data_IF_415496365774
#
_entry.id   IF_415496365774
#
_cell.length_a   1.000
_cell.length_b   1.000
_cell.length_c   1.000
_cell.angle_alpha   90.00
_cell.angle_beta   90.00
_cell.angle_gamma   90.00
#
_symmetry.space_group_name_H-M   'P 1'
#
loop_
_entity.id
_entity.type
_entity.pdbx_description
1 polymer ?
#
# COMPACT_ATOMS: atom_id res chain seq x y z
N UNK A 1 11.02 95.24 3.19
CA UNK A 1 11.07 94.03 4.04
C UNK A 1 9.87 92.81 3.77
N UNK A 2 8.39 93.53 3.61
CA UNK A 2 7.09 92.67 3.53
C UNK A 2 7.48 92.07 1.65
N UNK A 3 8.07 91.93 1.36
CA UNK A 3 7.64 91.39 -0.10
C UNK A 3 8.55 89.81 -0.38
N UNK A 4 9.93 90.14 0.69
CA UNK A 4 10.80 89.07 0.75
C UNK A 4 10.21 87.71 1.33
N UNK A 5 9.85 88.35 2.11
CA UNK A 5 8.60 87.13 3.56
C UNK A 5 7.70 86.12 3.06
N UNK A 6 7.01 86.70 1.61
CA UNK A 6 6.22 86.60 0.97
C UNK A 6 6.01 85.16 -0.21
N UNK A 7 7.40 85.41 -0.58
CA UNK A 7 8.14 84.74 -1.39
C UNK A 7 8.28 83.43 -0.99
N UNK A 8 9.25 83.00 -0.13
CA UNK A 8 9.71 82.11 0.74
C UNK A 8 8.50 81.65 1.10
N UNK A 9 7.53 82.01 1.56
CA UNK A 9 6.36 81.35 2.20
C UNK A 9 5.54 80.52 1.12
N UNK A 10 5.55 81.21 -0.02
CA UNK A 10 5.65 80.44 -1.46
C UNK A 10 5.49 78.71 -1.80
N UNK A 11 7.41 78.96 -1.65
CA UNK A 11 8.21 78.02 -1.78
C UNK A 11 8.07 76.74 -0.90
N UNK A 12 8.11 77.33 0.46
CA UNK A 12 8.37 76.33 1.49
C UNK A 12 6.76 75.54 1.55
N UNK A 13 5.61 76.07 0.96
CA UNK A 13 4.20 75.40 0.56
C UNK A 13 4.56 74.30 -0.52
N UNK A 14 4.95 74.80 -1.13
CA UNK A 14 4.93 73.87 -2.81
C UNK A 14 5.44 72.68 -2.07
N UNK A 15 6.98 73.10 -1.35
CA UNK A 15 7.37 71.53 -1.23
C UNK A 15 7.05 70.71 -0.27
N UNK A 16 6.08 71.04 0.92
CA UNK A 16 5.15 70.37 1.85
C UNK A 16 4.56 69.29 0.96
N UNK A 17 3.31 69.85 -0.08
CA UNK A 17 2.62 68.70 -1.25
C UNK A 17 3.78 67.51 -1.54
N UNK A 18 4.83 67.20 -2.25
CA UNK A 18 5.47 66.60 -2.66
C UNK A 18 5.83 65.50 -1.97
N UNK A 19 5.68 65.29 -0.25
CA UNK A 19 6.27 64.94 0.54
C UNK A 19 5.03 63.24 0.57
N UNK A 20 3.83 63.14 -0.05
CA UNK A 20 2.99 62.46 0.53
C UNK A 20 2.37 61.89 -0.41
N UNK A 21 3.37 61.34 -1.60
CA UNK A 21 2.80 60.32 -2.65
C UNK A 21 3.52 58.94 -2.41
N UNK A 22 2.97 58.65 -1.49
CA UNK A 22 3.42 56.89 -1.20
C UNK A 22 3.06 56.10 -2.37
N UNK A 23 4.23 55.93 -3.08
CA UNK A 23 4.22 54.94 -4.29
C UNK A 23 3.35 53.96 -3.84
N UNK A 24 2.65 53.20 -4.05
CA UNK A 24 1.89 52.30 -3.47
C UNK A 24 3.21 51.24 -4.15
N UNK A 25 3.70 50.31 -3.18
CA UNK A 25 4.70 49.01 -3.31
C UNK A 25 4.58 48.80 -4.65
N UNK A 26 5.33 49.06 -5.89
CA UNK A 26 4.71 48.24 -6.82
C UNK A 26 5.04 46.60 -6.39
N UNK A 27 4.08 45.87 -6.73
CA UNK A 27 4.55 44.48 -5.96
C UNK A 27 4.88 43.83 -7.41
N UNK A 28 6.12 43.17 -6.24
CA UNK A 28 7.38 42.44 -7.12
C UNK A 28 6.19 40.82 -7.39
N UNK A 29 5.98 41.50 -8.69
CA UNK A 29 4.99 40.27 -9.77
C UNK A 29 5.31 39.25 -9.67
N UNK A 30 6.96 38.57 -9.68
CA UNK A 30 7.22 37.28 -9.17
C UNK A 30 7.17 36.93 -7.66
N UNK A 31 7.09 37.92 -6.91
CA UNK A 31 6.48 37.26 -5.15
C UNK A 31 4.97 36.84 -5.56
N UNK A 32 4.45 37.87 -6.23
CA UNK A 32 2.97 37.56 -6.18
C UNK A 32 2.56 36.33 -6.98
N UNK A 33 3.74 35.73 -8.19
CA UNK A 33 3.19 34.73 -9.23
C UNK A 33 3.69 33.35 -8.27
N UNK A 34 4.47 33.56 -7.35
CA UNK A 34 5.42 32.62 -6.68
C UNK A 34 4.70 31.85 -5.66
N UNK A 35 3.61 33.01 -4.71
CA UNK A 35 2.88 32.48 -3.64
C UNK A 35 1.42 31.77 -4.71
N UNK A 36 1.18 32.50 -5.82
CA UNK A 36 0.02 31.58 -6.68
C UNK A 36 0.03 30.40 -7.17
N UNK A 37 1.34 30.21 -7.24
CA UNK A 37 1.81 29.12 -7.58
C UNK A 37 1.78 27.75 -6.94
N UNK A 38 2.79 28.52 -5.46
CA UNK A 38 2.70 27.77 -4.28
C UNK A 38 1.17 27.80 -3.64
N UNK A 39 0.48 28.44 -3.52
CA UNK A 39 -1.37 27.94 -3.38
C UNK A 39 -1.72 26.77 -4.46
N UNK A 40 -1.30 27.12 -5.86
CA UNK A 40 -1.48 26.01 -6.68
C UNK A 40 -1.12 24.79 -6.63
N UNK A 41 -0.11 24.56 -6.39
CA UNK A 41 0.90 23.30 -6.30
C UNK A 41 0.05 22.79 -4.78
N UNK A 42 -0.45 23.42 -3.30
CA UNK A 42 -0.88 22.97 -2.41
C UNK A 42 -1.85 22.42 -2.41
N UNK A 43 -2.97 23.51 -3.54
CA UNK A 43 -4.31 22.63 -3.51
C UNK A 43 -4.53 21.55 -4.58
N UNK A 44 -3.86 21.24 -5.52
CA UNK A 44 -3.31 20.22 -6.61
C UNK A 44 -3.20 19.08 -4.92
N UNK A 45 -1.82 18.82 -4.98
CA UNK A 45 -1.52 18.08 -3.74
C UNK A 45 -2.33 18.06 -2.79
N UNK A 46 -3.48 18.67 -2.23
CA UNK A 46 -4.15 18.72 -1.21
C UNK A 46 -5.49 17.75 -1.64
N UNK A 47 -5.85 17.77 -3.02
CA UNK A 47 -7.03 16.60 -3.80
C UNK A 47 -6.73 15.04 -3.47
N UNK A 48 -7.95 15.25 -2.55
CA UNK A 48 -8.34 13.32 -2.60
C UNK A 48 -9.18 12.78 -3.63
N UNK A 49 -8.99 11.65 -4.12
CA UNK A 49 -9.67 11.10 -5.70
C UNK A 49 -10.26 9.65 -4.65
N UNK A 50 -11.52 9.42 -4.84
CA UNK A 50 -12.21 8.05 -4.63
C UNK A 50 -11.38 7.00 -4.97
N UNK A 51 -10.65 6.28 -4.58
CA UNK A 51 -10.02 4.69 -4.95
C UNK A 51 -11.23 3.54 -4.76
N UNK A 52 -11.44 2.88 -5.61
CA UNK A 52 -11.41 1.39 -5.27
C UNK A 52 -10.15 0.51 -4.96
N UNK A 53 -10.57 -0.35 -4.10
CA UNK A 53 -9.56 -1.25 -3.62
C UNK A 53 -10.00 -2.39 -3.23
N UNK A 54 -9.36 -3.19 -3.25
CA UNK A 54 -9.96 -4.81 -3.30
C UNK A 54 -8.77 -5.68 -2.65
N UNK A 55 -9.41 -6.49 -2.33
CA UNK A 55 -8.16 -7.98 -1.08
C UNK A 55 -9.23 -8.87 -2.05
N UNK A 56 -7.89 -9.70 -2.55
CA UNK A 56 -8.84 -11.18 -3.47
C UNK A 56 -7.62 -12.22 -2.87
N UNK A 57 -8.22 -13.21 -2.43
CA UNK A 57 -7.96 -14.64 -2.76
C UNK A 57 -7.97 -15.48 -4.09
N UNK A 58 -6.47 -15.69 -4.72
CA UNK A 58 -6.27 -16.59 -5.61
C UNK A 58 -5.81 -17.84 -5.42
N UNK A 59 -5.35 -18.21 -6.75
CA UNK A 59 -4.80 -19.62 -7.14
C UNK A 59 -3.65 -19.57 -8.73
N UNK A 60 -2.69 -19.79 -8.66
CA UNK A 60 -2.29 -19.84 -10.12
C UNK A 60 -2.05 -21.13 -10.97
N UNK A 61 -2.74 -22.07 -10.54
CA UNK A 61 -3.22 -23.47 -11.29
C UNK A 61 -3.93 -22.93 -12.73
N UNK A 62 -3.89 -21.58 -12.97
CA UNK A 62 -4.93 -21.54 -13.96
C UNK A 62 -6.23 -22.59 -14.17
N UNK A 63 -6.61 -22.50 -12.91
CA UNK A 63 -7.86 -23.60 -12.65
C UNK A 63 -9.36 -22.58 -12.22
N UNK A 64 -10.47 -23.41 -12.10
CA UNK A 64 -11.64 -22.71 -11.61
C UNK A 64 -11.59 -23.00 -10.08
N UNK A 65 -10.67 -24.11 -9.78
CA UNK A 65 -10.96 -24.04 -8.18
C UNK A 65 -10.13 -24.05 -7.36
N UNK A 66 -10.64 -23.06 -6.19
CA UNK A 66 -9.75 -22.39 -5.12
C UNK A 66 -9.53 -23.06 -3.76
N UNK A 67 -10.33 -23.88 -4.27
CA UNK A 67 -10.37 -25.17 -3.02
C UNK A 67 -9.40 -26.05 -2.82
N UNK A 68 -8.63 -26.91 -4.22
CA UNK A 68 -7.69 -27.49 -4.39
C UNK A 68 -6.53 -27.25 -4.91
N UNK A 69 -5.49 -27.49 -4.74
CA UNK A 69 -4.21 -27.26 -5.49
C UNK A 69 -2.88 -28.44 -5.08
N UNK A 70 -2.48 -28.52 -6.49
CA UNK A 70 -1.28 -29.27 -5.79
C UNK A 70 0.36 -28.73 -5.90
N UNK A 71 0.84 -28.69 -4.69
CA UNK A 71 1.91 -28.55 -4.57
C UNK A 71 3.17 -29.67 -4.64
N UNK A 72 4.72 -29.34 -5.05
CA UNK A 72 5.63 -30.26 -5.20
C UNK A 72 6.20 -30.10 -4.05
N UNK A 73 6.52 -31.33 -3.01
CA UNK A 73 7.92 -30.96 -2.30
C UNK A 73 8.40 -32.08 -2.01
N UNK A 74 10.09 -32.22 -2.30
CA UNK A 74 11.06 -33.08 -2.39
C UNK A 74 10.55 -34.34 -3.45
N UNK A 75 10.11 -33.73 -4.45
CA UNK A 75 9.86 -34.85 -5.81
C UNK A 75 8.65 -35.21 -5.35
N UNK A 76 7.98 -35.21 -4.24
CA UNK A 76 6.91 -36.04 -4.22
C UNK A 76 5.73 -34.60 -4.35
N UNK A 77 4.22 -35.26 -5.04
CA UNK A 77 3.54 -34.07 -5.16
C UNK A 77 2.36 -34.03 -3.84
N UNK A 78 1.91 -33.27 -3.63
CA UNK A 78 0.55 -33.51 -2.51
C UNK A 78 -0.52 -32.80 -2.98
N UNK A 79 -1.73 -33.46 -3.09
CA UNK A 79 -2.65 -32.88 -3.06
C UNK A 79 -3.51 -31.78 -1.57
N UNK A 80 -3.22 -31.02 -2.03
CA UNK A 80 -4.14 -30.10 -1.17
C UNK A 80 -5.62 -29.62 -0.96
N UNK A 81 -6.59 -29.62 -0.18
CA UNK A 81 -7.98 -29.75 -0.52
C UNK A 81 -8.50 -29.07 1.18
N UNK A 82 -8.68 -27.49 0.77
CA UNK A 82 -9.39 -26.50 1.86
C UNK A 82 -10.73 -26.77 1.61
N UNK A 83 -10.83 -27.10 3.32
CA UNK A 83 -12.37 -27.24 3.73
C UNK A 83 -13.24 -25.99 3.47
N UNK A 84 -14.37 -25.75 3.03
CA UNK A 84 -15.65 -24.32 3.52
C UNK A 84 -15.40 -24.05 4.59
N UNK A 85 -15.18 -24.79 6.12
CA UNK A 85 -15.18 -24.29 7.78
C UNK A 85 -13.95 -23.50 7.74
N UNK A 86 -12.96 -23.35 6.62
CA UNK A 86 -12.32 -21.86 6.98
C UNK A 86 -12.11 -20.89 7.06
N UNK A 87 -11.75 -20.07 8.08
CA UNK A 87 -12.24 -18.56 7.55
C UNK A 87 -10.86 -17.73 7.99
N UNK A 88 -11.12 -16.26 7.99
CA UNK A 88 -10.26 -15.19 8.53
C UNK A 88 -10.98 -14.12 8.88
N UNK A 89 -10.18 -13.63 10.02
CA UNK A 89 -10.64 -12.75 10.76
C UNK A 89 -10.01 -11.38 10.44
N UNK A 90 -10.01 -10.54 9.56
CA UNK A 90 -9.37 -9.95 9.33
C UNK A 90 -9.37 -8.23 10.05
N UNK A 91 -8.68 -7.41 10.84
CA UNK A 91 -8.54 -6.54 11.50
C UNK A 91 -8.69 -5.23 10.90
N UNK A 92 -7.61 -4.62 10.03
CA UNK A 92 -7.64 -3.52 9.51
C UNK A 92 -6.78 -4.00 8.10
N UNK A 93 -6.84 -2.97 7.09
CA UNK A 93 -5.63 -3.28 6.08
C UNK A 93 -5.53 -1.50 5.25
N UNK A 94 -4.37 -0.90 5.28
CA UNK A 94 -4.46 0.30 5.09
C UNK A 94 -3.09 0.89 4.00
N UNK A 95 -3.44 1.38 3.36
CA UNK A 95 -2.28 2.07 2.11
C UNK A 95 -1.58 3.81 3.14
N UNK A 96 -0.52 3.60 2.59
CA UNK A 96 0.36 4.75 2.28
C UNK A 96 0.37 4.95 1.16
N UNK A 97 0.55 6.67 0.88
CA UNK A 97 0.78 6.74 -0.73
C UNK A 97 1.92 8.18 -0.57
N UNK A 98 2.90 7.85 -1.00
CA UNK A 98 3.73 9.10 -1.37
C UNK A 98 3.13 9.98 -2.51
N UNK A 99 4.11 11.48 -2.42
CA UNK A 99 3.72 12.25 -3.37
C UNK A 99 4.33 11.92 -5.12
N UNK A 100 3.65 12.36 -5.35
CA UNK A 100 3.90 12.34 -6.97
C UNK A 100 5.25 13.01 -7.22
N UNK A 101 6.60 11.99 -8.49
CA UNK A 101 7.48 12.42 -8.74
C UNK A 101 7.77 14.16 -9.22
N UNK A 102 6.21 14.37 -9.86
CA UNK A 102 5.94 15.74 -10.50
C UNK A 102 5.08 15.81 -10.35
N UNK A 103 5.13 17.52 -9.93
CA UNK A 103 3.77 18.19 -9.89
C UNK A 103 3.38 19.24 -10.96
N UNK A 104 2.74 19.42 -11.55
CA UNK A 104 2.29 20.15 -12.95
C UNK A 104 3.56 20.56 -13.84
N UNK A 105 4.62 19.33 -13.69
CA UNK A 105 5.12 19.22 -14.89
C UNK A 105 7.47 19.82 -14.10
N UNK A 106 6.68 20.17 -13.07
CA UNK A 106 8.06 20.75 -12.18
C UNK A 106 8.63 19.30 -11.83
N UNK A 107 10.02 19.21 -12.05
CA UNK A 107 10.48 17.99 -11.37
C UNK A 107 11.13 18.72 -9.97
N UNK A 108 10.81 18.50 -8.95
CA UNK A 108 11.65 18.82 -7.63
C UNK A 108 13.01 18.06 -7.69
N UNK A 109 13.71 18.14 -8.70
CA UNK A 109 14.90 17.74 -8.86
C UNK A 109 15.53 18.81 -8.15
N UNK A 110 16.59 18.81 -6.88
CA UNK A 110 17.20 19.13 -5.80
C UNK A 110 18.04 20.06 -5.74
N UNK A 111 17.49 21.12 -6.79
CA UNK A 111 18.63 22.57 -7.06
C UNK A 111 18.16 23.95 -7.10
N UNK A 112 16.69 23.61 -6.26
CA UNK A 112 16.15 25.05 -5.66
C UNK A 112 16.32 24.68 -3.97
N UNK A 113 17.81 25.40 -3.50
CA UNK A 113 17.84 25.70 -2.26
C UNK A 113 17.01 27.14 -1.81
N UNK A 114 15.16 27.01 -1.94
CA UNK A 114 15.06 27.75 -0.87
C UNK A 114 14.27 27.33 0.41
N UNK A 115 15.40 28.77 1.24
CA UNK A 115 15.19 28.16 2.61
C UNK A 115 14.29 28.22 3.39
N UNK A 116 12.90 28.19 2.31
CA UNK A 116 11.76 27.93 3.19
C UNK A 116 10.53 26.79 2.52
N UNK A 117 11.48 26.72 0.99
CA UNK A 117 10.86 25.43 0.84
C UNK A 117 11.07 23.91 1.08
N UNK A 118 9.61 23.26 1.72
CA UNK A 118 9.83 22.13 2.16
C UNK A 118 9.53 21.37 0.77
N UNK A 119 11.19 20.87 -0.03
CA UNK A 119 10.57 20.07 -1.33
C UNK A 119 11.18 18.71 -0.71
N UNK A 120 10.25 17.85 -0.73
CA UNK A 120 9.67 16.58 -0.67
C UNK A 120 10.81 15.61 -1.30
N UNK A 121 12.53 15.34 -1.92
CA UNK A 121 12.54 14.71 -2.84
C UNK A 121 13.62 13.66 -2.25
N UNK A 122 13.97 11.84 -2.56
CA UNK A 122 14.56 11.19 -2.43
C UNK A 122 14.30 10.11 -1.80
N UNK A 123 13.07 10.05 -0.71
CA UNK A 123 12.93 8.31 -0.61
C UNK A 123 12.42 7.18 -1.80
N UNK A 124 12.70 5.63 -1.89
CA UNK A 124 12.46 5.30 -2.63
C UNK A 124 10.98 5.22 -2.68
N UNK A 125 10.17 4.82 -4.17
CA UNK A 125 8.72 5.38 -3.58
C UNK A 125 8.04 4.29 -2.80
N UNK A 126 8.94 3.17 -2.19
CA UNK A 126 8.40 2.39 -1.52
C UNK A 126 8.67 2.71 0.32
N UNK A 127 9.13 3.89 0.57
CA UNK A 127 9.46 3.81 1.58
C UNK A 127 8.68 4.96 2.11
N UNK A 128 7.54 4.70 3.03
CA UNK A 128 6.94 5.94 3.32
C UNK A 128 7.22 7.15 3.54
N UNK A 129 7.21 8.59 3.53
CA UNK A 129 8.19 9.84 4.01
C UNK A 129 7.35 10.07 5.50
N UNK A 130 8.15 10.22 6.28
CA UNK A 130 8.09 10.27 7.73
C UNK A 130 7.91 12.14 7.91
N UNK A 131 6.40 12.13 8.08
CA UNK A 131 5.68 12.97 7.73
C UNK A 131 4.97 13.15 8.89
N UNK A 132 3.95 14.60 9.51
CA UNK A 132 3.36 14.09 10.78
C UNK A 132 2.31 13.93 9.97
N UNK A 133 1.42 13.30 11.19
CA UNK A 133 0.27 12.15 10.90
C UNK A 133 -1.45 13.28 10.67
N UNK A 134 -0.97 14.68 10.18
CA UNK A 134 -2.06 15.57 9.64
C UNK A 134 -1.41 15.91 8.22
N UNK A 135 -0.66 15.85 7.87
CA UNK A 135 -0.12 15.93 6.63
C UNK A 135 -0.72 14.67 5.60
N UNK A 136 -1.46 14.48 4.53
CA UNK A 136 -2.41 13.76 3.91
C UNK A 136 -0.70 12.99 3.31
N UNK A 137 0.04 12.96 3.24
CA UNK A 137 0.83 11.95 2.63
C UNK A 137 1.95 11.21 3.93
N UNK A 138 1.46 12.11 5.25
CA UNK A 138 1.44 10.96 6.52
C UNK A 138 0.55 9.95 7.39
N UNK A 139 -0.64 10.27 6.27
CA UNK A 139 -1.89 9.07 6.95
C UNK A 139 -1.45 8.08 6.55
N UNK A 140 -2.57 6.92 7.01
CA UNK A 140 -2.49 5.69 6.10
C UNK A 140 -4.24 5.84 6.05
N UNK A 141 -4.46 5.35 4.60
CA UNK A 141 -5.66 4.89 4.10
C UNK A 141 -6.24 3.69 4.25
N UNK A 142 -7.52 3.72 5.29
CA UNK A 142 -7.93 2.15 5.36
C UNK A 142 -8.73 1.92 4.44
N UNK A 143 -8.42 0.45 3.73
CA UNK A 143 -8.67 -0.18 2.74
C UNK A 143 -9.97 -1.22 3.10
N UNK A 144 -9.06 -1.93 4.24
CA UNK A 144 -10.07 -3.05 4.75
C UNK A 144 -10.99 -2.91 5.77
N UNK A 145 -12.01 -3.37 6.32
CA UNK A 145 -12.82 -3.28 7.70
C UNK A 145 -12.86 -4.68 8.29
N UNK A 146 -12.68 -4.29 9.39
CA UNK A 146 -12.62 -5.76 10.59
C UNK A 146 -14.12 -6.59 10.25
N UNK A 147 -13.89 -8.06 10.21
CA UNK A 147 -14.83 -8.55 9.34
C UNK A 147 -14.13 -10.33 9.67
N UNK A 148 -14.98 -10.86 10.07
CA UNK A 148 -14.54 -12.62 9.72
C UNK A 148 -15.48 -13.07 8.63
N UNK A 149 -14.51 -13.90 7.42
CA UNK A 149 -14.78 -14.23 6.31
C UNK A 149 -14.44 -15.41 6.43
N UNK A 150 -15.56 -16.03 6.01
CA UNK A 150 -15.42 -17.73 6.01
C UNK A 150 -15.48 -18.39 4.19
N UNK A 151 -15.20 -19.35 4.07
CA UNK A 151 -15.28 -20.22 2.67
C UNK A 151 -14.70 -19.52 1.97
N UNK A 152 -13.39 -19.18 1.84
CA UNK A 152 -12.67 -18.06 1.37
C UNK A 152 -11.87 -18.71 0.24
N UNK A 153 -12.23 -19.99 -0.29
CA UNK A 153 -12.03 -20.73 -1.32
C UNK A 153 -13.44 -20.95 -2.18
N UNK A 154 -14.41 -20.31 -1.91
CA UNK A 154 -15.65 -19.91 -3.00
C UNK A 154 -15.13 -19.44 -4.28
N UNK A 155 -15.61 -19.72 -5.09
CA UNK A 155 -15.50 -18.98 -6.47
C UNK A 155 -16.68 -17.59 -6.13
N UNK A 156 -16.07 -16.11 -6.12
CA UNK A 156 -17.34 -15.55 -6.65
C UNK A 156 -16.31 -14.10 -7.67
N UNK A 157 -15.62 -14.15 -8.51
CA UNK A 157 -15.22 -13.36 -9.12
C UNK A 157 -14.16 -13.77 -10.13
N UNK A 158 -13.69 -13.00 -10.94
CA UNK A 158 -12.39 -13.36 -12.19
C UNK A 158 -11.54 -12.69 -11.73
N UNK A 159 -10.18 -12.98 -12.14
CA UNK A 159 -8.84 -12.10 -12.58
C UNK A 159 -8.29 -12.91 -13.70
N UNK A 160 -6.78 -12.17 -13.94
CA UNK A 160 -6.40 -12.54 -15.55
C UNK A 160 -5.94 -14.25 -15.78
N UNK A 161 -5.71 -14.54 -14.11
CA UNK A 161 -4.73 -15.61 -13.95
C UNK A 161 -6.37 -16.83 -13.63
N UNK A 162 -7.33 -16.46 -13.44
CA UNK A 162 -8.48 -17.85 -13.50
C UNK A 162 -9.90 -17.23 -12.48
N UNK A 163 -10.01 -18.06 -11.61
CA UNK A 163 -11.31 -18.07 -10.64
C UNK A 163 -10.44 -17.27 -9.67
N UNK A 164 -11.21 -16.56 -8.62
CA UNK A 164 -10.65 -15.80 -7.26
C UNK A 164 -11.99 -15.28 -6.68
N UNK A 165 -11.48 -15.19 -5.05
CA UNK A 165 -12.46 -14.78 -4.23
C UNK A 165 -11.85 -12.99 -3.88
N UNK A 166 -13.17 -12.22 -3.64
CA UNK A 166 -12.82 -10.95 -4.02
C UNK A 166 -13.59 -10.99 -2.56
N UNK A 167 -12.60 -10.11 -1.50
CA UNK A 167 -13.60 -9.82 0.19
C UNK A 167 -14.63 -8.78 0.09
N UNK A 168 -15.55 -9.09 0.50
CA UNK A 168 -16.51 -8.22 0.68
C UNK A 168 -16.11 -6.88 1.19
N UNK A 169 -15.37 -6.76 2.27
CA UNK A 169 -15.51 -6.09 3.47
C UNK A 169 -14.23 -4.76 3.29
N UNK A 170 -13.98 -4.93 1.29
CA UNK A 170 -12.96 -3.81 1.02
C UNK A 170 -14.02 -2.97 0.70
N UNK A 171 -13.04 -1.33 1.05
CA UNK A 171 -13.96 -0.21 1.16
C UNK A 171 -13.42 1.04 -0.63
N UNK A 172 -14.51 1.73 -0.57
CA UNK A 172 -14.07 2.89 -1.37
C UNK A 172 -13.09 4.03 -0.53
N UNK A 173 -11.54 4.48 -0.50
CA UNK A 173 -10.60 5.42 0.19
C UNK A 173 -10.64 6.91 -0.62
N UNK A 174 -10.68 7.45 0.06
CA UNK A 174 -10.57 9.07 -0.64
C UNK A 174 -9.12 9.13 -0.05
N UNK A 175 -7.97 9.28 -1.29
CA UNK A 175 -6.79 8.88 -1.46
C UNK A 175 -6.02 10.04 -2.23
N UNK A 176 -5.34 10.69 -1.51
CA UNK A 176 -4.08 12.12 -2.24
C UNK A 176 -3.65 11.07 -3.30
N UNK A 177 -3.26 11.85 -4.49
CA UNK A 177 -2.82 11.58 -5.68
C UNK A 177 -1.22 11.43 -5.58
N UNK A 178 -0.87 10.85 -5.99
CA UNK A 178 0.69 10.26 -6.32
C UNK A 178 1.23 8.59 -6.10
N UNK A 179 1.97 8.12 -5.23
CA UNK A 179 1.77 6.65 -5.67
C UNK A 179 1.74 5.70 -4.26
N UNK A 180 1.26 4.52 -4.56
CA UNK A 180 1.03 3.85 -3.42
C UNK A 180 2.81 3.44 -2.64
N UNK A 181 2.83 3.33 -1.97
CA UNK A 181 4.66 2.95 -0.97
C UNK A 181 4.61 1.78 -0.60
N UNK A 182 3.26 1.70 0.54
CA UNK A 182 3.36 0.02 1.06
C UNK A 182 1.68 0.44 1.27
N UNK A 183 1.49 -1.36 1.51
CA UNK A 183 0.20 -1.69 2.15
C UNK A 183 0.46 -2.33 3.38
N UNK A 184 -0.57 -2.44 4.21
CA UNK A 184 -0.42 -2.93 5.62
C UNK A 184 -1.84 -3.85 5.94
N UNK A 185 -1.53 -5.08 6.18
CA UNK A 185 -2.84 -6.14 6.44
C UNK A 185 -2.66 -6.57 7.60
N UNK A 186 -3.75 -6.37 8.73
CA UNK A 186 -3.69 -7.17 10.10
C UNK A 186 -4.94 -8.18 9.83
N UNK A 187 -4.76 -9.41 10.73
CA UNK A 187 -5.62 -10.43 11.28
C UNK A 187 -5.46 -10.74 12.45
N UNK A 188 -6.73 -10.89 13.11
CA UNK A 188 -6.79 -11.36 14.07
C UNK A 188 -6.97 -12.66 14.56
N UNK A 189 -7.06 -13.60 13.41
CA UNK A 189 -7.02 -15.05 13.33
C UNK A 189 -6.91 -15.55 12.06
N UNK A 190 -6.14 -16.49 11.57
CA UNK A 190 -6.58 -17.41 10.42
C UNK A 190 -7.00 -18.54 10.94
N UNK A 191 -8.32 -19.30 10.40
CA UNK A 191 -8.10 -20.81 10.42
C UNK A 191 -8.59 -21.57 9.26
N UNK A 192 -7.42 -22.28 8.87
CA UNK A 192 -7.80 -23.30 8.04
C UNK A 192 -7.60 -24.60 7.97
N UNK A 193 -8.78 -25.50 8.04
CA UNK A 193 -8.79 -26.40 7.55
C UNK A 193 -9.11 -27.31 6.30
N UNK A 194 -7.70 -28.15 6.26
CA UNK A 194 -7.45 -28.98 4.67
C UNK A 194 -7.02 -30.43 5.13
N UNK A 195 -7.61 -30.99 3.94
CA UNK A 195 -7.21 -32.19 3.71
C UNK A 195 -5.76 -32.71 2.83
N UNK A 196 -4.74 -33.61 3.29
CA UNK A 196 -3.42 -33.26 2.65
C UNK A 196 -3.06 -34.60 2.43
N UNK A 197 -2.92 -35.28 0.61
CA UNK A 197 -2.76 -36.28 0.53
C UNK A 197 -1.43 -36.31 -0.16
N UNK A 198 -0.30 -37.12 0.29
CA UNK A 198 0.72 -37.53 -0.70
C UNK A 198 1.32 -38.82 -0.08
N UNK A 199 0.34 -39.77 0.38
CA UNK A 199 0.28 -41.11 -0.03
C UNK A 199 -0.30 -41.61 0.83
N UNK A 200 -0.56 -41.02 1.64
CA UNK A 200 -1.68 -41.10 2.76
C UNK A 200 -2.39 -39.47 3.18
N UNK A 201 -3.86 -39.42 3.59
CA UNK A 201 -4.69 -38.02 3.46
C UNK A 201 -4.57 -38.11 4.91
N UNK A 202 -4.13 -36.93 5.17
CA UNK A 202 -4.13 -35.93 6.32
C UNK A 202 -4.87 -35.28 7.10
N UNK A 203 -5.58 -35.27 7.73
CA UNK A 203 -6.49 -34.05 7.75
C UNK A 203 -5.47 -33.17 9.00
N UNK A 204 -5.46 -31.48 8.61
CA UNK A 204 -4.80 -30.85 9.57
C UNK A 204 -5.75 -29.43 9.77
N UNK A 205 -5.47 -28.93 10.65
CA UNK A 205 -6.04 -27.88 11.07
C UNK A 205 -4.94 -27.10 11.71
N UNK A 206 -5.14 -25.76 10.88
CA UNK A 206 -4.10 -24.97 11.42
C UNK A 206 -4.81 -23.43 12.08
N UNK A 207 -4.25 -22.92 13.01
CA UNK A 207 -4.62 -22.13 13.66
C UNK A 207 -3.54 -21.03 14.08
N UNK A 208 -3.54 -19.70 13.00
CA UNK A 208 -2.62 -18.75 13.22
C UNK A 208 -3.49 -17.70 14.10
N UNK A 209 -2.59 -17.16 14.94
CA UNK A 209 -2.50 -16.31 16.33
C UNK A 209 -2.44 -14.41 15.10
N UNK A 210 -3.00 -13.39 16.04
CA UNK A 210 -3.16 -12.19 15.22
C UNK A 210 -1.68 -12.15 14.92
N UNK A 211 -1.66 -11.16 13.74
CA UNK A 211 -0.42 -10.57 13.11
C UNK A 211 -0.86 -9.65 12.04
N UNK A 212 0.24 -8.74 11.72
CA UNK A 212 0.57 -8.01 10.69
C UNK A 212 1.12 -8.58 9.79
N UNK A 213 1.31 -8.09 8.44
CA UNK A 213 2.19 -8.06 6.95
C UNK A 213 2.12 -6.60 5.93
N UNK A 214 3.31 -5.93 6.36
CA UNK A 214 3.80 -4.86 5.29
C UNK A 214 3.84 -5.49 4.46
N UNK A 215 3.37 -5.22 3.10
CA UNK A 215 3.83 -5.54 1.83
C UNK A 215 4.23 -4.03 0.79
N UNK A 216 5.32 -4.65 0.23
CA UNK A 216 5.95 -3.47 -0.36
C UNK A 216 5.87 -3.66 -2.01
N UNK A 217 5.44 -2.94 -2.74
CA UNK A 217 5.18 -3.19 -4.37
C UNK A 217 6.32 -2.97 -4.52
N UNK A 218 6.48 -4.01 -5.63
CA UNK A 218 7.63 -4.12 -6.27
C UNK A 218 8.00 -3.30 -7.90
N UNK A 219 6.90 -2.59 -8.14
CA UNK A 219 6.76 -1.08 -9.04
C UNK A 219 5.47 -0.27 -8.47
N UNK A 220 5.79 1.07 -9.59
CA UNK A 220 5.06 2.05 -9.15
C UNK A 220 3.65 1.79 -9.57
N UNK A 221 2.61 1.87 -8.59
CA UNK A 221 1.44 1.65 -8.79
C UNK A 221 0.59 3.11 -8.70
N UNK A 222 0.24 3.84 -9.94
CA UNK A 222 0.03 5.35 -9.20
C UNK A 222 -1.39 5.43 -8.57
N UNK A 223 -2.05 6.51 -8.03
CA UNK A 223 -2.96 6.97 -7.57
C UNK A 223 -3.05 8.37 -8.72
N UNK A 224 -3.95 8.20 -9.71
CA UNK A 224 -4.49 9.18 -10.86
C UNK A 224 -5.83 9.44 -10.94
N UNK A 225 -5.86 10.57 -11.40
CA UNK A 225 -7.54 10.90 -11.92
C UNK A 225 -7.40 10.42 -13.63
N UNK A 226 -8.89 9.13 -12.97
CA UNK A 226 -8.94 8.20 -14.62
C UNK A 226 -8.50 7.07 -14.35
N UNK A 227 -7.85 7.02 -13.20
CA UNK A 227 -7.62 5.24 -12.77
C UNK A 227 -8.94 4.13 -13.02
N UNK A 228 -8.49 2.95 -14.28
CA UNK A 228 -9.70 2.46 -14.93
C UNK A 228 -9.99 0.92 -13.89
N UNK A 229 -9.07 0.88 -12.91
CA UNK A 229 -9.36 -0.51 -12.32
C UNK A 229 -8.57 0.05 -10.90
N UNK A 230 -9.19 -0.56 -9.82
CA UNK A 230 -8.99 -0.87 -8.00
C UNK A 230 -7.47 -1.03 -7.73
N UNK A 231 -7.28 -0.88 -6.91
CA UNK A 231 -6.00 -1.33 -5.90
C UNK A 231 -6.13 -2.16 -5.46
N UNK A 232 -5.44 -3.28 -5.96
CA UNK A 232 -5.70 -4.71 -5.68
C UNK A 232 -4.68 -5.22 -4.68
N UNK A 233 -4.69 -5.96 -3.53
CA UNK A 233 -3.61 -7.14 -3.21
C UNK A 233 -4.47 -8.17 -3.68
N UNK A 234 -3.06 -9.36 -3.66
CA UNK A 234 -3.64 -11.18 -4.04
C UNK A 234 -3.12 -11.43 -2.32
N UNK A 235 -4.05 -12.61 -2.07
CA UNK A 235 -3.82 -13.47 -1.37
C UNK A 235 -3.19 -14.77 -1.75
N UNK A 236 -2.52 -15.68 -1.80
CA UNK A 236 -2.16 -16.90 -2.31
C UNK A 236 -2.46 -17.90 -1.06
N UNK A 237 -3.19 -18.84 -0.95
CA UNK A 237 -3.17 -20.02 0.51
C UNK A 237 -2.43 -20.99 -0.25
N UNK A 238 -2.04 -21.04 -1.35
CA UNK A 238 -0.92 -22.10 -1.71
C UNK A 238 0.28 -21.86 -1.18
N UNK A 239 0.56 -20.35 -1.42
CA UNK A 239 1.48 -19.75 -0.76
C UNK A 239 1.66 -20.40 0.75
N UNK A 240 1.17 -20.15 1.14
CA UNK A 240 1.54 -21.09 3.13
C UNK A 240 1.90 -22.16 3.17
N UNK A 241 1.91 -23.07 2.16
CA UNK A 241 2.46 -24.41 2.11
C UNK A 241 3.73 -24.38 1.05
N UNK A 242 4.32 -23.43 0.16
CA UNK A 242 5.65 -23.66 -0.28
C UNK A 242 6.64 -23.62 -0.02
N UNK A 243 7.08 -24.89 -0.35
CA UNK A 243 8.51 -24.98 -0.18
C UNK A 243 9.35 -23.78 -0.30
N UNK A 244 10.60 -23.46 0.59
CA UNK A 244 11.27 -22.32 0.22
C UNK A 244 12.79 -22.83 0.62
N UNK A 245 13.84 -21.48 0.34
CA UNK A 245 15.27 -21.93 0.76
C UNK A 245 15.35 -20.46 1.29
N UNK A 246 16.03 -20.64 2.77
CA UNK A 246 16.50 -19.40 3.60
C UNK A 246 17.63 -19.73 3.74
N UNK A 247 18.59 -19.03 3.12
CA UNK A 247 20.03 -18.65 3.34
C UNK A 247 20.59 -20.19 3.13
N UNK A 248 20.00 -20.67 2.61
CA UNK A 248 20.89 -21.95 1.84
C UNK A 248 20.07 -23.31 2.60
N UNK A 249 19.26 -23.03 3.41
CA UNK A 249 18.25 -24.52 4.15
C UNK A 249 17.07 -24.34 3.70
N UNK A 250 16.85 -25.55 2.81
CA UNK A 250 15.45 -26.13 2.63
C UNK A 250 14.54 -25.57 3.86
N UNK A 251 13.52 -25.22 3.82
CA UNK A 251 12.28 -25.29 4.79
C UNK A 251 11.40 -25.44 3.84
N UNK A 252 10.61 -27.17 4.08
CA UNK A 252 10.00 -27.89 3.49
C UNK A 252 8.51 -27.94 4.34
N UNK A 253 7.62 -27.04 4.19
CA UNK A 253 6.19 -27.80 4.52
C UNK A 253 5.52 -28.85 4.28
N UNK A 254 5.79 -29.59 3.38
CA UNK A 254 4.85 -30.35 3.02
C UNK A 254 5.61 -32.17 3.55
N UNK A 255 7.11 -31.97 3.35
CA UNK A 255 7.77 -32.94 3.63
C UNK A 255 7.53 -33.29 5.29
N UNK A 256 7.90 -31.91 5.86
CA UNK A 256 7.53 -31.96 7.86
C UNK A 256 6.23 -32.46 8.10
N UNK A 257 5.21 -32.10 7.91
CA UNK A 257 4.12 -32.58 7.67
C UNK A 257 3.55 -33.77 6.94
N UNK A 258 4.36 -34.57 6.47
CA UNK A 258 4.13 -35.84 5.88
C UNK A 258 4.34 -37.11 7.27
N UNK A 259 5.69 -36.45 7.86
CA UNK A 259 6.31 -37.17 9.27
C UNK A 259 5.28 -37.24 10.84
N UNK A 260 4.54 -36.46 10.78
CA UNK A 260 3.37 -36.13 11.69
C UNK A 260 2.65 -37.42 11.61
N UNK A 261 1.76 -37.22 12.92
CA UNK A 261 0.91 -38.51 13.33
C UNK A 261 -0.85 -37.57 12.93
N UNK A 262 -1.42 -38.30 12.37
CA UNK A 262 -2.43 -37.60 12.04
C UNK A 262 -3.67 -37.94 13.29
N UNK A 263 -4.45 -37.17 13.67
CA UNK A 263 -5.06 -35.51 12.78
C UNK A 263 -3.85 -34.94 13.57
N UNK A 264 -3.93 -33.75 12.57
CA UNK A 264 -2.17 -33.20 12.21
C UNK A 264 -3.42 -31.50 12.73
N UNK A 265 -2.91 -31.10 14.14
CA UNK A 265 -3.21 -29.44 14.68
C UNK A 265 -1.89 -28.46 14.70
N UNK A 266 -1.76 -27.49 14.01
CA UNK A 266 -0.69 -26.68 13.98
C UNK A 266 -1.35 -25.51 14.47
N UNK A 267 -0.58 -24.70 15.87
CA UNK A 267 -0.60 -24.09 16.25
C UNK A 267 1.01 -23.59 16.95
N UNK A 268 0.36 -22.08 18.04
CA UNK A 268 1.66 -21.47 18.47
C UNK A 268 2.05 -22.42 19.80
N UNK A 269 1.14 -23.54 19.85
CA UNK A 269 1.77 -24.49 21.03
C UNK A 269 1.85 -26.22 20.78
N UNK A 270 1.45 -26.71 19.22
CA UNK A 270 1.11 -27.99 18.78
C UNK A 270 1.82 -27.40 17.21
N UNK A 271 2.78 -28.71 16.92
CA UNK A 271 3.69 -28.85 15.72
C UNK A 271 4.25 -27.61 15.22
N UNK A 272 5.09 -26.77 16.52
CA UNK A 272 5.17 -25.93 16.11
C UNK A 272 6.49 -25.59 15.07
N UNK A 273 7.00 -26.75 14.79
CA UNK A 273 7.87 -26.41 13.89
C UNK A 273 7.51 -26.19 12.34
N UNK A 274 6.02 -26.78 12.14
CA UNK A 274 4.99 -26.44 11.17
C UNK A 274 5.01 -24.78 11.41
N UNK A 275 4.33 -24.55 12.32
CA UNK A 275 3.81 -22.95 12.42
C UNK A 275 4.94 -22.15 12.34
N UNK A 276 5.91 -22.53 12.79
CA UNK A 276 7.10 -21.47 12.03
C UNK A 276 7.70 -21.12 10.67
N UNK A 277 7.61 -22.42 9.79
CA UNK A 277 6.87 -22.50 8.80
C UNK A 277 5.92 -21.70 8.17
N UNK A 278 5.09 -21.64 8.60
CA UNK A 278 3.78 -21.03 8.05
C UNK A 278 4.02 -19.48 8.49
N UNK A 279 4.41 -19.15 9.39
CA UNK A 279 4.97 -17.77 9.49
C UNK A 279 5.81 -17.00 8.59
N UNK A 280 7.38 -17.66 8.40
CA UNK A 280 8.08 -17.35 7.66
C UNK A 280 7.47 -17.32 5.94
N UNK A 281 6.53 -18.15 5.79
CA UNK A 281 6.19 -17.80 4.72
C UNK A 281 5.01 -16.95 4.21
N UNK A 282 4.15 -16.55 5.73
CA UNK A 282 3.62 -15.40 5.57
C UNK A 282 4.24 -14.08 5.95
N UNK A 283 5.69 -14.07 6.41
CA UNK A 283 6.16 -12.84 6.34
C UNK A 283 7.00 -12.78 5.28
N UNK A 284 7.03 -14.06 4.07
CA UNK A 284 8.20 -13.66 2.91
C UNK A 284 7.39 -12.44 1.84
N UNK A 285 8.24 -12.08 0.86
CA UNK A 285 8.14 -10.54 0.44
C UNK A 285 7.06 -12.21 -1.07
N UNK A 286 6.07 -11.10 -1.63
CA UNK A 286 5.18 -11.78 -2.54
C UNK A 286 5.36 -13.49 -2.97
N UNK A 287 5.03 -14.18 -1.57
CA UNK A 287 4.29 -15.93 -1.12
C UNK A 287 3.24 -15.45 -1.38
N UNK A 288 2.44 -15.27 0.26
CA UNK A 288 1.29 -15.47 0.20
C UNK A 288 0.68 -13.73 0.46
N UNK A 289 1.10 -12.86 0.17
CA UNK A 289 0.75 -11.21 -0.63
C UNK A 289 1.41 -10.72 -1.33
N UNK A 290 0.89 -10.19 -2.09
CA UNK A 290 1.47 -9.91 -3.19
C UNK A 290 0.45 -8.13 -4.02
N UNK A 291 1.24 -7.82 -5.00
CA UNK A 291 0.55 -6.75 -5.91
C UNK A 291 0.77 -7.75 -7.03
N UNK A 292 -0.42 -7.25 -7.80
CA UNK A 292 -0.97 -7.93 -8.91
C UNK A 292 -0.11 -7.18 -10.27
N UNK A 293 1.00 -7.73 -11.42
CA UNK A 293 1.25 -7.14 -12.26
C UNK A 293 2.70 -6.26 -11.30
N UNK A 294 3.09 -6.47 -10.79
CA UNK A 294 4.25 -5.69 -9.99
C UNK A 294 5.46 -7.37 -9.79
N UNK A 295 5.33 -7.86 -11.27
CA UNK A 295 6.69 -9.47 -10.57
C UNK A 295 7.59 -8.92 -10.83
N UNK A 296 9.04 -9.38 -10.88
CA UNK A 296 10.00 -9.08 -11.23
C UNK A 296 10.42 -9.61 -12.77
N UNK A 297 10.32 -9.31 -13.95
CA UNK A 297 11.01 -10.14 -14.97
C UNK A 297 9.34 -9.88 -16.06
N UNK A 298 8.39 -8.93 -15.57
CA UNK A 298 7.17 -9.23 -16.74
C UNK A 298 6.57 -7.81 -16.84
N UNK A 299 7.36 -7.13 -18.12
CA UNK A 299 6.81 -5.76 -17.83
C UNK A 299 5.56 -6.14 -19.13
N UNK A 300 4.34 -5.04 -18.53
CA UNK A 300 3.08 -5.33 -19.64
C UNK A 300 3.34 -3.49 -20.44
#
# INVERSE_FOLDING_TARGET
MKHLVLRYTFIFGFLAFFTHCTFGSVGDSNKDKLAILQNLIFFNNNQTIPIGTNLRSYDDQADDNLNQFSLTSNAVVYNITVQSGSFINWETGTYRINPPNQTLGVSTSGSEKSSNAIAKTHTPYTVPLDLPADDLYGKSYSFLSASTVSNITQYNSTMETGASFLFPNTRLSNIPMGVVAVANVSWEEIYIRMDVTGGTTKSVTILLSQGNKQITPKCKIPVKNGRSGNIEILVSLSGFFQDRSVSGTPIRFLDTLSGKADPVVISKVSNVDLYNILLQNLQAEDIVFSFPGCFPGVER
#
